data_IF_748658734913
#
_entry.id   IF_748658734913
#
_cell.length_a   1.000
_cell.length_b   1.000
_cell.length_c   1.000
_cell.angle_alpha   90.00
_cell.angle_beta   90.00
_cell.angle_gamma   90.00
#
_symmetry.space_group_name_H-M   'P 1'
#
loop_
_entity.id
_entity.type
_entity.pdbx_description
1 polymer ?
#
# COMPACT_ATOMS: atom_id res chain seq x y z
N UNK A 1 -5.95 20.42 -4.78
CA UNK A 1 -5.55 21.28 -3.12
C UNK A 1 -6.75 21.07 -1.55
N UNK A 2 -8.20 20.78 -1.76
CA UNK A 2 -8.95 20.73 -1.20
C UNK A 2 -8.46 19.40 0.06
N UNK A 3 -8.44 18.59 -0.47
CA UNK A 3 -8.15 17.28 0.60
C UNK A 3 -6.89 17.29 1.34
N UNK A 4 -5.87 17.65 0.55
CA UNK A 4 -4.54 18.28 1.35
C UNK A 4 -4.50 18.86 2.43
N UNK A 5 -5.63 20.29 1.92
CA UNK A 5 -5.71 21.06 3.45
C UNK A 5 -6.66 20.92 4.16
N UNK A 6 -7.86 20.07 3.87
CA UNK A 6 -8.32 19.16 5.04
C UNK A 6 -7.81 18.22 6.02
N UNK A 7 -7.30 17.65 5.21
CA UNK A 7 -6.25 17.21 6.15
C UNK A 7 -5.42 17.02 6.91
N UNK A 8 -4.40 18.86 6.60
CA UNK A 8 -3.86 19.56 7.52
C UNK A 8 -4.15 20.14 8.27
N UNK A 9 -5.70 20.63 8.25
CA UNK A 9 -6.25 20.93 9.57
C UNK A 9 -6.87 20.20 10.76
N UNK A 10 -6.68 19.16 10.35
CA UNK A 10 -6.97 17.82 11.35
C UNK A 10 -5.36 17.04 11.79
N UNK A 11 -4.20 17.12 11.23
CA UNK A 11 -2.96 16.95 11.60
C UNK A 11 -2.70 15.61 11.12
N UNK A 12 -3.44 15.47 9.31
CA UNK A 12 -3.38 14.11 8.75
C UNK A 12 -2.43 14.57 7.46
N UNK A 13 -1.38 13.63 7.27
CA UNK A 13 -0.65 13.41 6.35
C UNK A 13 -1.43 12.81 5.05
N UNK A 14 -1.12 13.40 3.82
CA UNK A 14 -1.31 13.12 2.71
C UNK A 14 -0.58 12.57 1.61
N UNK A 15 -0.19 11.30 1.96
CA UNK A 15 0.83 10.09 0.94
C UNK A 15 0.50 9.88 -0.32
N UNK A 16 0.51 10.52 -1.72
CA UNK A 16 -0.04 10.15 -2.81
C UNK A 16 0.64 8.66 -2.94
N UNK A 17 0.04 7.33 -3.34
CA UNK A 17 0.44 6.42 -4.24
C UNK A 17 -0.13 6.89 -6.03
N UNK A 18 1.56 6.36 -6.85
CA UNK A 18 0.94 6.43 -7.73
C UNK A 18 1.71 4.48 -8.55
N UNK A 19 0.76 3.95 -8.26
CA UNK A 19 1.60 2.70 -8.20
C UNK A 19 1.58 2.31 -9.85
N UNK A 20 3.06 1.35 -9.77
CA UNK A 20 4.16 1.25 -11.09
C UNK A 20 5.10 0.05 -10.82
N UNK A 21 5.17 -0.71 -11.52
CA UNK A 21 5.15 -1.13 -13.23
C UNK A 21 3.56 -1.50 -13.36
N UNK A 22 3.13 -2.51 -12.28
CA UNK A 22 2.20 -3.09 -11.74
C UNK A 22 0.96 -2.09 -12.40
N UNK A 23 -0.62 -2.80 -11.98
CA UNK A 23 -2.00 -2.05 -12.34
C UNK A 23 -1.78 -0.72 -12.65
N UNK A 24 -1.45 -0.58 -13.84
CA UNK A 24 -0.95 0.63 -14.88
C UNK A 24 -1.92 1.03 -16.18
N UNK A 25 -2.94 -0.50 -16.16
CA UNK A 25 -3.90 -0.37 -17.52
C UNK A 25 -4.30 0.78 -17.63
N UNK A 26 -5.21 1.47 -16.99
CA UNK A 26 -5.64 2.80 -17.36
C UNK A 26 -4.77 4.08 -17.58
N UNK A 27 -3.30 4.21 -17.85
CA UNK A 27 -2.46 5.01 -17.78
C UNK A 27 -2.46 4.50 -19.22
N UNK A 28 -2.23 3.79 -19.84
CA UNK A 28 -1.87 3.31 -21.38
C UNK A 28 -3.05 3.73 -22.25
N UNK A 29 -4.12 4.47 -21.91
CA UNK A 29 -5.16 5.19 -22.55
C UNK A 29 -4.68 6.87 -22.74
N UNK A 30 -3.99 7.58 -22.27
CA UNK A 30 -3.49 8.37 -22.15
C UNK A 30 -2.35 8.93 -22.87
N UNK A 31 -0.96 7.92 -22.45
CA UNK A 31 0.11 8.15 -22.68
C UNK A 31 0.50 6.69 -23.55
N UNK A 32 0.17 6.76 -25.20
CA UNK A 32 0.84 5.62 -25.68
C UNK A 32 2.15 5.29 -25.70
N UNK A 33 2.92 4.14 -25.90
CA UNK A 33 3.89 3.40 -26.01
C UNK A 33 4.18 3.21 -24.21
N UNK A 34 3.58 3.78 -23.48
CA UNK A 34 4.02 3.49 -21.75
C UNK A 34 3.92 1.98 -21.61
N UNK A 35 2.67 1.04 -21.96
CA UNK A 35 2.69 -0.17 -21.83
C UNK A 35 2.89 -1.30 -22.22
N UNK A 36 3.98 -2.06 -22.32
CA UNK A 36 3.98 -3.33 -23.04
C UNK A 36 2.65 -3.91 -24.17
N UNK A 37 3.57 -4.08 -25.08
CA UNK A 37 2.31 -4.74 -25.83
C UNK A 37 2.53 -6.52 -25.15
N UNK A 38 1.50 -7.27 -25.29
CA UNK A 38 1.30 -8.29 -25.17
C UNK A 38 1.56 -9.31 -26.37
N UNK A 39 2.05 -10.04 -26.90
CA UNK A 39 2.36 -11.28 -27.60
C UNK A 39 1.72 -12.67 -27.54
N UNK A 40 1.08 -13.42 -28.92
CA UNK A 40 0.80 -14.48 -28.45
C UNK A 40 1.57 -15.34 -30.27
N UNK A 41 3.08 -15.74 -29.52
CA UNK A 41 3.98 -16.60 -30.50
C UNK A 41 4.31 -15.11 -31.67
N UNK A 42 4.55 -14.73 -32.17
CA UNK A 42 5.03 -13.93 -33.24
C UNK A 42 4.33 -12.59 -33.41
N UNK A 43 2.70 -12.39 -32.69
CA UNK A 43 1.71 -11.40 -33.05
C UNK A 43 1.43 -11.03 -32.04
N UNK A 44 1.37 -9.43 -31.99
CA UNK A 44 1.11 -8.71 -31.06
C UNK A 44 -0.63 -8.97 -30.73
N UNK A 45 -0.93 -9.60 -29.21
CA UNK A 45 -2.42 -10.28 -28.43
C UNK A 45 -3.31 -8.71 -28.97
N UNK A 46 -3.39 -7.77 -29.04
CA UNK A 46 -4.04 -6.31 -28.87
C UNK A 46 -3.97 -6.37 -27.25
N UNK A 47 -3.02 -7.40 -26.21
CA UNK A 47 -3.42 -6.61 -24.86
C UNK A 47 -2.22 -5.74 -24.55
N UNK A 48 -2.32 -5.06 -23.91
CA UNK A 48 -0.81 -4.69 -22.72
C UNK A 48 -1.15 -5.22 -21.14
N UNK A 49 0.29 -5.04 -20.70
CA UNK A 49 0.84 -5.62 -19.55
C UNK A 49 1.29 -4.07 -18.83
N UNK A 50 2.02 -4.77 -18.06
CA UNK A 50 2.59 -3.93 -17.05
C UNK A 50 3.37 -2.41 -17.67
N UNK A 51 4.08 -1.18 -16.77
CA UNK A 51 4.54 -0.11 -18.44
C UNK A 51 5.95 -1.22 -18.31
N UNK A 52 6.33 -0.88 -19.74
CA UNK A 52 7.56 -1.25 -20.28
C UNK A 52 9.09 -0.50 -20.02
N UNK A 53 9.99 -1.24 -19.27
CA UNK A 53 11.24 -0.52 -18.71
C UNK A 53 11.75 -0.30 -19.63
N UNK A 54 12.01 -0.85 -20.88
CA UNK A 54 12.97 -0.76 -21.52
C UNK A 54 13.48 0.42 -22.61
N UNK A 55 12.26 1.07 -22.66
CA UNK A 55 11.98 2.25 -23.59
C UNK A 55 12.25 3.52 -22.46
N UNK A 56 13.34 4.52 -22.97
CA UNK A 56 13.64 5.85 -22.42
C UNK A 56 11.95 6.42 -22.52
N UNK A 57 11.50 7.10 -23.27
CA UNK A 57 10.11 7.49 -23.01
C UNK A 57 9.46 7.17 -21.77
N UNK A 58 9.35 6.03 -20.95
CA UNK A 58 8.75 5.11 -20.04
C UNK A 58 9.41 6.53 -18.17
N UNK A 59 10.57 6.29 -19.02
CA UNK A 59 11.57 7.14 -17.95
C UNK A 59 11.04 9.14 -17.86
N UNK A 60 11.21 9.17 -19.17
CA UNK A 60 10.92 10.74 -19.33
C UNK A 60 9.03 10.88 -18.83
N UNK A 61 8.08 10.03 -18.67
CA UNK A 61 7.10 10.17 -18.40
C UNK A 61 7.14 10.12 -17.04
N UNK A 62 7.41 8.95 -16.50
CA UNK A 62 7.63 9.20 -14.84
C UNK A 62 8.57 10.60 -14.52
N UNK A 63 9.86 10.55 -14.97
CA UNK A 63 10.14 11.95 -14.65
C UNK A 63 9.37 13.06 -14.12
N UNK A 64 8.09 13.30 -15.39
CA UNK A 64 7.69 14.55 -15.63
C UNK A 64 6.35 14.15 -14.77
N UNK A 65 6.15 12.95 -13.87
CA UNK A 65 5.05 12.50 -13.20
C UNK A 65 5.27 12.74 -11.71
N UNK A 66 6.29 12.44 -11.55
CA UNK A 66 7.13 12.50 -10.05
C UNK A 66 7.56 14.49 -10.02
N UNK A 67 7.87 14.73 -10.62
CA UNK A 67 7.70 16.41 -10.70
C UNK A 67 6.67 16.82 -10.61
N UNK A 68 5.35 16.51 -11.43
CA UNK A 68 4.57 17.33 -10.99
C UNK A 68 3.83 16.16 -8.98
N UNK A 69 3.85 15.26 -9.41
CA UNK A 69 3.91 14.55 -8.48
C UNK A 69 4.26 15.76 -6.24
N UNK A 70 5.32 15.94 -6.64
CA UNK A 70 6.02 16.78 -6.16
C UNK A 70 5.91 17.97 -6.01
N UNK A 71 5.33 18.56 -6.65
CA UNK A 71 4.48 19.93 -6.91
C UNK A 71 3.21 20.10 -6.34
N UNK A 72 2.70 19.08 -6.26
CA UNK A 72 1.02 19.01 -5.64
C UNK A 72 0.99 18.19 -4.14
N UNK A 73 2.24 17.41 -3.56
CA UNK A 73 1.69 17.08 -2.91
C UNK A 73 2.97 17.17 -1.85
N UNK A 74 2.58 18.02 -0.43
CA UNK A 74 3.86 18.94 0.12
C UNK A 74 4.46 17.83 0.97
N UNK A 75 3.87 16.18 1.50
CA UNK A 75 4.73 15.47 2.16
C UNK A 75 6.22 15.06 1.52
N UNK A 76 6.98 14.41 2.40
CA UNK A 76 8.16 14.28 2.10
C UNK A 76 7.94 12.75 1.52
N UNK A 77 7.28 11.99 1.65
CA UNK A 77 6.88 10.47 1.43
C UNK A 77 6.27 10.50 0.12
N UNK A 78 6.04 9.63 -0.86
CA UNK A 78 5.69 9.04 -1.79
C UNK A 78 5.39 7.96 -2.20
N UNK A 79 4.35 7.05 -1.92
CA UNK A 79 3.90 5.66 -2.48
C UNK A 79 4.57 5.05 -4.13
N UNK A 80 5.40 4.34 -3.81
CA UNK A 80 5.86 4.38 -5.80
C UNK A 80 4.97 2.64 -6.00
N UNK A 81 4.40 2.10 -5.20
CA UNK A 81 3.91 1.06 -5.42
C UNK A 81 4.64 -0.28 -5.20
N UNK A 82 4.64 -1.42 -6.57
CA UNK A 82 5.56 -1.83 -6.98
C UNK A 82 5.29 -3.45 -6.66
N UNK A 83 3.69 -3.76 -6.40
CA UNK A 83 3.31 -5.13 -6.12
C UNK A 83 3.16 -5.63 -7.29
N UNK A 84 2.60 -7.14 -7.36
CA UNK A 84 2.16 -8.28 -8.13
C UNK A 84 2.29 -8.30 -9.64
N UNK A 85 3.34 -7.84 -9.83
CA UNK A 85 3.76 -7.28 -11.15
C UNK A 85 3.92 -8.16 -11.80
N UNK A 86 3.25 -8.51 -13.02
CA UNK A 86 3.18 -10.05 -13.64
C UNK A 86 4.16 -9.57 -14.91
N UNK A 87 4.73 -10.89 -15.15
CA UNK A 87 6.19 -10.97 -16.07
C UNK A 87 6.02 -11.83 -17.47
N UNK A 88 4.59 -12.21 -17.22
CA UNK A 88 3.92 -12.76 -18.84
C UNK A 88 4.20 -11.73 -20.01
N UNK A 89 3.32 -11.08 -19.84
CA UNK A 89 3.23 -9.79 -21.19
C UNK A 89 5.18 -9.54 -21.20
N UNK A 90 5.71 -8.97 -20.67
CA UNK A 90 7.07 -8.82 -20.67
C UNK A 90 8.23 -9.91 -21.03
N UNK A 91 7.50 -11.16 -20.81
CA UNK A 91 7.86 -12.28 -21.22
C UNK A 91 7.66 -12.45 -22.98
N UNK A 92 6.67 -12.57 -23.11
CA UNK A 92 6.12 -12.48 -24.61
C UNK A 92 6.91 -11.50 -25.68
N UNK A 93 7.14 -10.43 -24.66
CA UNK A 93 7.17 -9.49 -25.77
C UNK A 93 8.61 -9.63 -26.16
N UNK A 94 8.85 -9.34 -27.99
CA UNK A 94 10.48 -9.95 -28.88
C UNK A 94 11.47 -8.66 -28.03
N UNK A 95 10.84 -7.18 -27.62
CA UNK A 95 11.58 -6.35 -27.66
C UNK A 95 12.58 -6.36 -26.04
N UNK A 96 11.06 -6.72 -25.33
CA UNK A 96 11.72 -6.59 -23.53
C UNK A 96 13.04 -7.91 -23.86
N UNK A 97 12.47 -9.17 -24.37
CA UNK A 97 13.65 -10.03 -24.47
C UNK A 97 15.15 -9.97 -24.89
N UNK A 98 15.15 -8.74 -25.84
CA UNK A 98 15.87 -8.71 -26.31
C UNK A 98 17.08 -7.62 -25.37
N UNK A 99 16.30 -6.67 -24.42
CA UNK A 99 16.78 -5.49 -24.05
C UNK A 99 17.17 -7.13 -22.33
N UNK A 100 16.35 -7.42 -22.32
CA UNK A 100 17.17 -8.65 -21.27
C UNK A 100 18.54 -9.22 -21.73
N UNK A 101 18.75 -9.61 -22.53
CA UNK A 101 19.81 -9.93 -23.06
C UNK A 101 21.22 -8.93 -23.45
N UNK A 102 20.46 -8.24 -23.64
CA UNK A 102 21.64 -6.68 -23.64
C UNK A 102 22.28 -6.58 -22.05
N UNK A 103 21.11 -6.16 -21.45
CA UNK A 103 21.72 -6.27 -19.93
C UNK A 103 21.81 -7.40 -19.12
N UNK A 104 22.11 -8.68 -20.06
CA UNK A 104 22.75 -9.48 -18.63
C UNK A 104 21.63 -10.29 -17.74
N UNK A 105 20.75 -9.67 -17.78
CA UNK A 105 19.63 -10.09 -16.84
C UNK A 105 19.02 -11.86 -16.81
N UNK A 106 19.10 -12.17 -18.64
CA UNK A 106 18.53 -13.58 -18.49
C UNK A 106 17.19 -13.74 -18.77
N UNK A 107 16.68 -14.55 -18.13
CA UNK A 107 15.28 -15.08 -18.31
C UNK A 107 15.01 -14.40 -16.61
N UNK A 108 15.48 -13.85 -15.75
CA UNK A 108 15.11 -13.44 -14.44
C UNK A 108 14.34 -12.31 -14.79
N UNK A 109 13.03 -11.68 -14.77
CA UNK A 109 12.17 -11.00 -15.04
C UNK A 109 12.45 -9.82 -13.19
N UNK A 110 12.71 -10.46 -12.40
CA UNK A 110 12.70 -9.69 -11.24
C UNK A 110 13.61 -8.65 -11.68
N UNK A 111 14.40 -9.10 -12.04
CA UNK A 111 15.68 -8.17 -12.12
C UNK A 111 15.64 -6.63 -13.10
N UNK A 112 14.62 -7.14 -14.23
CA UNK A 112 13.95 -6.07 -14.95
C UNK A 112 13.24 -4.85 -14.12
N UNK A 113 12.33 -5.99 -13.19
CA UNK A 113 11.39 -5.14 -12.44
C UNK A 113 12.10 -4.33 -11.26
N UNK A 114 13.41 -5.35 -10.80
CA UNK A 114 14.09 -4.17 -9.83
C UNK A 114 15.15 -3.11 -10.64
N UNK A 115 15.45 -3.30 -11.88
CA UNK A 115 15.88 -2.13 -12.76
C UNK A 115 14.89 -0.99 -12.98
N UNK A 116 13.68 -1.03 -13.11
CA UNK A 116 12.56 -0.24 -13.33
C UNK A 116 12.23 0.59 -11.53
N UNK A 117 12.19 -0.46 -10.61
CA UNK A 117 12.15 0.23 -9.51
C UNK A 117 13.21 1.09 -8.97
N UNK A 118 14.17 0.91 -9.15
CA UNK A 118 15.87 1.57 -8.44
C UNK A 118 15.66 2.90 -9.34
N UNK A 119 15.27 2.89 -10.92
CA UNK A 119 15.31 3.93 -11.05
C UNK A 119 14.44 5.06 -10.84
N UNK A 120 13.03 4.37 -10.47
CA UNK A 120 12.09 5.61 -10.34
C UNK A 120 12.05 6.30 -8.92
N UNK A 121 13.31 5.38 -8.05
CA UNK A 121 13.39 5.26 -6.49
C UNK A 121 14.38 6.79 -6.95
N UNK A 122 15.57 6.51 -7.76
CA UNK A 122 17.01 7.21 -7.58
C UNK A 122 15.85 8.91 -8.17
N UNK A 123 14.81 8.69 -8.97
CA UNK A 123 14.50 9.91 -9.68
C UNK A 123 14.04 10.63 -8.18
N UNK A 124 12.75 9.85 -7.68
CA UNK A 124 12.36 10.53 -6.11
C UNK A 124 12.91 11.00 -5.68
N UNK A 125 14.22 10.36 -5.00
CA UNK A 125 15.86 10.86 -4.20
C UNK A 125 16.23 12.00 -4.53
N UNK A 126 16.57 12.43 -6.21
CA UNK A 126 16.65 13.34 -6.99
C UNK A 126 15.93 14.40 -6.42
N UNK A 127 14.16 14.31 -6.42
CA UNK A 127 13.56 15.43 -6.02
C UNK A 127 13.80 15.83 -4.72
N UNK A 128 14.44 14.94 -3.80
CA UNK A 128 14.41 15.25 -2.65
C UNK A 128 13.18 14.62 -1.49
N UNK A 129 12.49 13.81 -2.19
CA UNK A 129 11.85 12.49 -1.45
C UNK A 129 12.02 11.65 -0.99
N UNK A 130 10.98 10.78 -0.23
CA UNK A 130 11.22 9.09 0.27
C UNK A 130 10.37 8.11 -0.28
N UNK A 131 10.90 7.09 -0.83
CA UNK A 131 10.20 6.40 -1.75
C UNK A 131 9.42 5.19 -0.04
N UNK A 132 8.10 5.19 -0.71
CA UNK A 132 7.42 3.99 0.29
C UNK A 132 6.86 3.33 -0.87
N UNK A 133 7.07 1.71 -0.38
CA UNK A 133 7.08 0.80 -1.61
C UNK A 133 6.23 -0.26 -0.86
N UNK A 134 5.51 -1.49 -1.65
CA UNK A 134 4.90 -2.97 -1.32
C UNK A 134 6.15 -3.94 -1.41
N UNK A 135 5.50 -4.43 -0.36
CA UNK A 135 6.83 -5.50 -0.05
C UNK A 135 7.96 -6.47 -0.88
N UNK A 136 6.89 -6.73 -2.59
CA UNK A 136 7.34 -7.09 -3.45
C UNK A 136 9.13 -6.68 -3.76
N UNK A 137 9.21 -5.04 -3.96
CA UNK A 137 10.30 -4.71 -4.42
C UNK A 137 11.08 -4.86 -3.25
N UNK A 138 11.67 -5.48 -2.33
CA UNK A 138 12.03 -5.97 -1.41
C UNK A 138 12.25 -7.53 -1.35
N UNK A 139 11.32 -8.25 -1.97
CA UNK A 139 11.12 -9.76 -2.33
C UNK A 139 11.87 -10.10 -2.98
N UNK A 140 12.42 -9.31 -4.33
CA UNK A 140 12.91 -9.34 -5.38
C UNK A 140 14.12 -9.30 -5.04
N UNK A 141 14.48 -8.17 -4.83
CA UNK A 141 16.32 -7.49 -4.95
C UNK A 141 16.21 -6.51 -3.57
N UNK A 142 16.93 -7.27 -2.59
CA UNK A 142 17.29 -6.68 -1.05
C UNK A 142 18.27 -5.43 -1.04
N UNK A 143 18.84 -5.18 -2.13
CA UNK A 143 19.54 -3.97 -2.65
C UNK A 143 18.13 -2.77 -2.89
N UNK A 144 17.86 -2.33 -1.94
CA UNK A 144 17.20 -1.00 -2.05
C UNK A 144 17.26 0.39 -1.57
N UNK A 145 17.31 1.68 -2.30
CA UNK A 145 18.13 2.60 -1.06
C UNK A 145 17.74 2.79 0.41
N UNK A 146 18.56 2.85 1.25
CA UNK A 146 18.60 2.52 2.48
C UNK A 146 17.62 3.02 3.25
N UNK A 147 17.01 4.54 2.85
CA UNK A 147 15.78 5.81 3.58
C UNK A 147 14.75 5.02 3.25
N UNK A 148 14.39 4.20 1.88
CA UNK A 148 12.96 3.57 1.48
C UNK A 148 12.22 3.21 2.69
N UNK A 149 11.15 3.23 2.72
CA UNK A 149 9.85 2.64 3.48
C UNK A 149 9.74 1.55 3.14
N UNK A 150 9.68 0.40 3.75
CA UNK A 150 8.90 -1.02 3.06
C UNK A 150 7.70 -0.79 3.68
N UNK A 151 6.46 -1.35 2.95
CA UNK A 151 5.21 -1.81 3.65
C UNK A 151 4.28 -3.19 3.40
N UNK A 152 4.48 -3.85 4.22
CA UNK A 152 3.95 -5.32 4.80
C UNK A 152 2.40 -5.49 4.50
N UNK A 153 2.49 -6.39 3.38
CA UNK A 153 0.77 -6.72 2.83
C UNK A 153 0.30 -7.77 2.78
N UNK A 154 1.18 -8.45 2.61
CA UNK A 154 1.29 -10.52 2.46
C UNK A 154 0.88 -11.10 3.90
N UNK A 155 -0.05 -11.69 3.97
CA UNK A 155 -0.57 -11.99 5.51
C UNK A 155 -0.09 -13.36 5.82
N UNK A 156 0.80 -14.55 5.12
CA UNK A 156 1.02 -15.66 5.41
C UNK A 156 1.80 -15.35 6.79
N UNK A 157 3.28 -14.81 6.43
CA UNK A 157 4.53 -14.80 7.16
C UNK A 157 4.81 -13.68 7.50
N UNK A 158 4.19 -12.53 7.44
CA UNK A 158 4.67 -10.61 8.15
C UNK A 158 5.33 -10.53 8.76
N UNK A 159 5.00 -11.56 10.36
CA UNK A 159 6.39 -11.39 11.59
C UNK A 159 7.25 -12.02 10.30
N UNK A 160 7.67 -13.06 10.08
CA UNK A 160 9.29 -13.07 9.09
C UNK A 160 9.66 -12.16 8.42
N UNK A 161 8.75 -11.73 7.89
CA UNK A 161 9.12 -10.41 6.66
C UNK A 161 9.44 -8.92 7.69
N UNK A 162 8.57 -8.84 8.72
CA UNK A 162 9.15 -7.72 9.60
C UNK A 162 11.07 -8.39 10.23
N UNK A 163 10.72 -9.38 10.59
CA UNK A 163 12.34 -9.50 10.74
C UNK A 163 13.73 -9.30 10.01
N UNK A 164 13.26 -9.69 8.91
CA UNK A 164 14.25 -9.59 7.22
C UNK A 164 14.02 -8.15 7.18
N UNK A 165 13.40 -7.22 7.03
CA UNK A 165 13.15 -6.22 6.11
C UNK A 165 13.83 -5.21 7.47
N UNK A 166 13.40 -5.20 8.70
CA UNK A 166 14.07 -4.66 9.92
C UNK A 166 15.67 -4.86 10.36
N UNK A 167 16.02 -6.27 9.48
CA UNK A 167 17.22 -6.99 9.75
C UNK A 167 18.50 -6.27 8.83
N UNK A 168 17.83 -5.80 7.54
CA UNK A 168 18.29 -4.96 6.57
C UNK A 168 18.53 -3.70 7.03
N UNK A 169 17.56 -3.32 7.94
CA UNK A 169 17.90 -1.58 8.42
C UNK A 169 17.20 -1.23 7.99
N UNK A 170 16.02 -1.43 6.94
CA UNK A 170 14.77 -0.68 6.42
C UNK A 170 13.71 0.09 7.27
N UNK A 171 13.32 0.98 6.98
CA UNK A 171 11.91 1.36 7.98
C UNK A 171 10.52 0.60 7.54
N UNK A 172 9.63 0.27 8.16
CA UNK A 172 8.84 -0.40 7.42
C UNK A 172 7.28 -0.23 8.75
N UNK A 173 6.50 -0.26 7.52
CA UNK A 173 5.11 -0.55 7.95
C UNK A 173 4.02 -1.45 7.57
N UNK A 174 2.94 -2.12 8.21
CA UNK A 174 2.53 -3.34 8.70
C UNK A 174 1.01 -2.81 7.99
N UNK A 175 0.91 -3.08 6.70
CA UNK A 175 -0.84 -3.48 6.96
C UNK A 175 -1.66 -4.98 6.53
N UNK A 176 -0.39 -5.82 6.33
CA UNK A 176 -1.21 -7.11 6.09
C UNK A 176 -2.27 -7.90 6.89
N UNK A 177 -2.64 -7.83 8.25
CA UNK A 177 -3.60 -8.29 9.04
C UNK A 177 -4.71 -7.27 9.05
N UNK A 178 -4.70 -6.10 8.52
CA UNK A 178 -5.33 -4.91 8.61
C UNK A 178 -6.18 -4.59 7.07
N UNK A 179 -6.24 -5.62 6.12
CA UNK A 179 -7.00 -5.50 5.00
C UNK A 179 -8.33 -5.67 5.17
N UNK A 180 -9.50 -4.43 5.28
CA UNK A 180 -10.38 -4.09 5.62
C UNK A 180 -11.51 -4.41 4.66
N UNK A 181 -11.04 -4.37 3.71
CA UNK A 181 -11.79 -5.03 2.44
C UNK A 181 -12.23 -6.06 2.35
N UNK A 182 -11.39 -7.42 2.91
CA UNK A 182 -11.79 -8.72 3.07
C UNK A 182 -13.16 -8.51 4.47
N UNK A 183 -13.97 -8.70 3.84
CA UNK A 183 -14.92 -8.75 5.00
C UNK A 183 -15.45 -10.64 5.38
N UNK A 184 -15.60 -10.57 6.97
CA UNK A 184 -16.09 -11.93 7.39
C UNK A 184 -16.83 -11.76 8.58
N UNK A 185 -18.05 -12.92 8.27
CA UNK A 185 -19.06 -12.72 9.71
C UNK A 185 -18.74 -12.80 10.94
N UNK A 186 -19.25 -11.95 11.88
CA UNK A 186 -18.99 -11.63 12.98
C UNK A 186 -17.97 -10.38 13.66
N UNK A 187 -17.15 -10.76 14.78
CA UNK A 187 -16.71 -9.67 15.15
C UNK A 187 -15.30 -9.46 14.42
N UNK A 188 -15.19 -9.75 12.74
CA UNK A 188 -13.78 -9.15 12.84
C UNK A 188 -12.40 -8.64 13.31
N UNK A 189 -13.12 -7.15 13.81
CA UNK A 189 -12.41 -6.02 14.28
C UNK A 189 -11.83 -6.36 15.58
N UNK A 190 -11.83 -7.77 16.23
CA UNK A 190 -11.38 -8.01 16.85
C UNK A 190 -9.55 -9.06 16.36
N UNK A 191 -9.79 -9.32 15.33
CA UNK A 191 -8.65 -10.11 15.11
C UNK A 191 -7.45 -8.93 14.47
N UNK A 192 -7.98 -7.52 14.25
CA UNK A 192 -7.16 -6.64 13.91
C UNK A 192 -6.92 -5.81 15.23
N UNK A 193 -7.51 -6.03 16.27
CA UNK A 193 -7.21 -5.44 17.17
C UNK A 193 -5.82 -6.38 17.87
N UNK A 194 -6.15 -7.55 17.86
CA UNK A 194 -5.16 -8.47 18.47
C UNK A 194 -4.02 -8.50 18.08
N UNK A 195 -3.80 -8.13 16.83
CA UNK A 195 -2.67 -7.66 16.32
C UNK A 195 -1.14 -7.26 16.87
N UNK A 196 0.25 -7.69 16.88
CA UNK A 196 1.23 -6.94 17.96
C UNK A 196 2.15 -6.69 16.91
N UNK A 197 2.61 -5.69 16.30
CA UNK A 197 3.36 -5.24 15.17
C UNK A 197 4.82 -5.47 15.48
N UNK A 198 5.17 -5.72 16.85
CA UNK A 198 6.49 -6.09 17.06
C UNK A 198 6.85 -7.38 18.11
N UNK A 199 5.70 -7.96 17.55
CA UNK A 199 5.92 -9.20 18.01
C UNK A 199 6.51 -10.29 16.72
N UNK A 200 7.39 -10.35 16.67
CA UNK A 200 8.66 -11.06 15.56
C UNK A 200 9.69 -11.31 16.26
N UNK A 201 10.54 -11.82 15.53
CA UNK A 201 12.08 -11.89 16.08
C UNK A 201 13.23 -11.13 15.91
N UNK A 202 13.47 -10.63 16.63
CA UNK A 202 14.48 -9.27 16.50
C UNK A 202 14.75 -8.63 17.77
N UNK A 203 15.99 -7.60 17.38
CA UNK A 203 16.56 -7.03 18.37
C UNK A 203 15.87 -5.30 19.25
N UNK A 204 15.74 -5.26 19.70
CA UNK A 204 14.91 -3.60 20.05
C UNK A 204 15.42 -2.85 18.90
N UNK A 205 16.70 -2.65 18.83
CA UNK A 205 17.02 -1.73 17.84
C UNK A 205 16.22 -1.79 16.38
N UNK A 206 15.81 -3.29 16.10
CA UNK A 206 15.08 -3.51 14.65
C UNK A 206 13.50 -4.08 14.98
N UNK A 207 13.02 -3.58 16.58
CA UNK A 207 11.92 -3.47 16.55
C UNK A 207 11.50 -2.01 16.14
N UNK A 208 12.06 -0.94 16.58
CA UNK A 208 12.46 0.30 16.45
C UNK A 208 12.22 0.94 14.79
N UNK A 209 12.72 -0.37 14.19
CA UNK A 209 12.18 0.06 12.56
C UNK A 209 10.79 0.34 11.93
N UNK A 210 10.36 -0.41 13.16
CA UNK A 210 8.65 -0.58 12.32
C UNK A 210 8.24 0.99 12.91
N UNK A 211 7.83 1.43 12.20
CA UNK A 211 7.30 2.86 12.21
C UNK A 211 5.93 2.93 12.42
N UNK A 212 5.11 2.00 12.23
CA UNK A 212 3.67 1.89 12.41
C UNK A 212 3.11 0.86 11.25
N UNK A 213 1.95 1.21 10.82
CA UNK A 213 1.41 0.70 10.03
C UNK A 213 -0.48 1.52 9.61
N UNK A 214 -0.79 1.10 8.37
CA UNK A 214 -1.92 0.95 7.57
C UNK A 214 -3.20 -0.20 7.88
N UNK A 215 -4.43 0.76 7.55
CA UNK A 215 -5.73 -0.21 7.67
C UNK A 215 -6.31 -0.07 6.09
N UNK A 216 -5.74 -1.41 5.30
CA UNK A 216 -6.27 -0.90 3.57
C UNK A 216 -7.65 -1.30 3.12
N UNK A 217 -7.77 -0.19 2.77
CA UNK A 217 -9.74 -0.33 1.93
C UNK A 217 -9.38 -0.41 0.66
N UNK A 218 -8.81 -1.55 -0.16
CA UNK A 218 -9.50 -1.65 -1.56
C UNK A 218 -10.53 -1.59 -1.82
N UNK A 219 -11.05 -1.46 -3.42
CA UNK A 219 -11.72 -0.27 -4.40
C UNK A 219 -12.43 -1.50 -4.65
N UNK A 220 -12.63 -2.96 -4.73
CA UNK A 220 -13.02 -4.09 -5.67
C UNK A 220 -14.18 -4.26 -5.38
N UNK A 221 -15.10 -4.07 -4.26
CA UNK A 221 -16.52 -4.04 -3.68
C UNK A 221 -16.81 -2.82 -3.13
N UNK A 222 -15.92 -1.69 -2.91
CA UNK A 222 -16.06 -0.69 -1.92
C UNK A 222 -16.52 0.16 -3.10
N UNK A 223 -17.03 1.64 -2.94
CA UNK A 223 -17.38 2.54 -3.17
C UNK A 223 -18.54 3.50 -2.05
N UNK A 224 -19.25 4.69 -2.60
CA UNK A 224 -19.86 5.63 -2.12
C UNK A 224 -20.97 5.32 -1.30
N UNK A 225 -21.56 3.73 -1.52
CA UNK A 225 -22.84 3.09 -0.81
C UNK A 225 -22.34 2.52 0.35
N UNK A 226 -20.92 2.20 0.51
CA UNK A 226 -21.06 1.26 1.44
C UNK A 226 -19.35 1.22 1.83
N UNK A 227 -18.72 2.45 1.81
CA UNK A 227 -17.28 2.70 2.57
C UNK A 227 -17.67 2.97 3.71
N UNK A 228 -18.03 4.02 4.54
CA UNK A 228 -18.24 4.16 5.53
C UNK A 228 -18.32 3.41 6.81
N UNK A 229 -19.77 2.13 6.22
CA UNK A 229 -20.34 1.69 7.23
C UNK A 229 -19.10 -0.06 7.20
N UNK A 230 -18.32 -0.22 6.46
CA UNK A 230 -17.45 -0.94 6.18
C UNK A 230 -16.07 -0.66 6.84
N UNK A 231 -15.96 0.55 6.91
CA UNK A 231 -14.87 1.35 7.26
C UNK A 231 -14.81 1.34 8.96
N UNK A 232 -15.93 1.81 9.24
CA UNK A 232 -15.99 2.24 11.24
C UNK A 232 -16.76 1.22 11.53
N UNK A 233 -16.77 1.15 12.34
CA UNK A 233 -15.78 1.41 14.06
C UNK A 233 -14.72 0.47 13.52
N UNK A 234 -14.63 -0.86 12.29
CA UNK A 234 -13.89 -1.91 11.69
C UNK A 234 -12.08 -1.44 11.96
N UNK A 235 -11.90 -0.06 11.49
CA UNK A 235 -10.77 0.80 11.68
C UNK A 235 -10.31 1.18 12.69
N UNK A 236 -11.11 1.36 13.46
CA UNK A 236 -10.70 2.23 15.03
C UNK A 236 -9.99 0.87 16.19
N UNK A 237 -10.01 -0.04 15.11
CA UNK A 237 -9.58 -1.30 16.15
C UNK A 237 -7.99 -1.53 15.82
N UNK A 238 -7.62 -1.28 14.64
CA UNK A 238 -6.22 -1.00 14.09
C UNK A 238 -5.63 0.37 15.02
N UNK A 239 -6.47 1.45 14.78
CA UNK A 239 -6.09 3.22 15.26
C UNK A 239 -5.77 2.93 16.63
N UNK A 240 -6.55 2.08 17.65
CA UNK A 240 -6.36 2.08 19.20
C UNK A 240 -4.95 1.02 19.46
N UNK A 241 -4.53 -0.07 18.32
CA UNK A 241 -3.80 -0.79 18.19
C UNK A 241 -2.18 0.13 17.78
N UNK A 242 -2.34 1.02 16.86
CA UNK A 242 -0.83 1.90 16.32
C UNK A 242 -0.69 3.02 17.34
N UNK A 243 -1.99 3.30 18.10
CA UNK A 243 -1.95 4.96 19.50
C UNK A 243 -1.18 4.10 20.84
N UNK A 244 -1.75 3.49 21.01
CA UNK A 244 -2.08 3.17 22.53
C UNK A 244 -1.04 1.74 22.49
N UNK A 245 -0.88 2.29 23.99
CA UNK A 245 0.72 0.93 25.11
C UNK A 245 0.17 -0.34 24.61
N UNK A 246 0.93 -1.06 23.96
CA UNK A 246 0.39 -2.20 23.79
C UNK A 246 0.24 -3.29 24.73
N UNK A 247 0.30 -3.29 26.11
CA UNK A 247 -0.28 -3.86 27.45
C UNK A 247 -1.65 -3.20 27.72
N UNK A 248 -2.19 -1.74 27.20
CA UNK A 248 -3.67 -2.08 27.34
C UNK A 248 -3.78 -2.46 26.18
N UNK A 249 -3.84 -3.19 24.99
CA UNK A 249 -4.22 -3.22 23.89
C UNK A 249 -4.73 -4.75 23.76
N UNK A 250 -3.57 -5.82 24.98
CA UNK A 250 -4.14 -6.88 25.11
C UNK A 250 -5.44 -7.30 24.76
N UNK A 251 -6.10 -7.40 25.42
CA UNK A 251 -7.57 -7.98 25.61
C UNK A 251 -8.85 -7.14 24.62
N UNK A 252 -9.29 -7.12 23.81
CA UNK A 252 -10.35 -6.88 23.18
C UNK A 252 -11.62 -7.13 24.30
N UNK A 253 -11.82 -7.83 24.89
CA UNK A 253 -13.37 -7.65 25.92
C UNK A 253 -13.68 -6.65 26.69
N UNK A 254 -11.95 -5.91 27.15
CA UNK A 254 -12.18 -4.72 27.38
C UNK A 254 -12.30 -3.65 26.55
N UNK A 255 -12.14 -3.85 25.07
CA UNK A 255 -12.00 -2.88 24.55
C UNK A 255 -13.63 -2.50 23.89
N UNK A 256 -13.84 -4.02 23.95
CA UNK A 256 -16.02 -3.65 23.02
C UNK A 256 -16.58 -2.66 23.95
N UNK A 257 -16.36 -2.20 25.11
CA UNK A 257 -17.77 -1.48 25.85
C UNK A 257 -17.03 0.44 25.33
N UNK A 258 -16.12 0.35 24.65
CA UNK A 258 -15.12 1.32 24.77
C UNK A 258 -15.66 1.86 23.13
N UNK A 259 -15.12 0.79 22.71
CA UNK A 259 -15.60 1.06 20.76
C UNK A 259 -17.04 1.08 20.93
N UNK A 260 -17.87 0.43 21.13
CA UNK A 260 -19.45 0.45 21.13
C UNK A 260 -19.57 1.53 21.41
N UNK A 261 -19.77 2.54 22.79
CA UNK A 261 -19.43 3.79 23.18
C UNK A 261 -19.13 4.54 21.65
N UNK A 262 -18.21 4.65 21.49
CA UNK A 262 -17.18 5.45 20.53
C UNK A 262 -18.40 5.09 19.07
N UNK A 263 -18.70 3.92 19.06
CA UNK A 263 -19.58 3.74 17.30
C UNK A 263 -20.62 4.51 17.41
N UNK A 264 -21.82 4.72 18.76
CA UNK A 264 -22.80 5.67 19.05
C UNK A 264 -22.10 7.17 19.15
N UNK A 265 -21.13 7.18 19.23
CA UNK A 265 -20.42 8.85 19.54
C UNK A 265 -20.56 9.24 18.02
N UNK A 266 -19.93 8.20 16.63
CA UNK A 266 -19.61 8.55 15.74
C UNK A 266 -20.92 8.46 14.68
N UNK A 267 -21.90 7.87 15.37
CA UNK A 267 -23.56 8.23 14.24
C UNK A 267 -23.59 9.48 14.88
N UNK A 268 -23.48 10.03 16.47
CA UNK A 268 -24.33 11.17 16.37
C UNK A 268 -23.23 12.52 15.77
N UNK A 269 -22.04 12.10 15.78
CA UNK A 269 -21.47 13.22 14.53
C UNK A 269 -21.46 13.24 12.62
N UNK A 270 -22.72 11.75 12.57
CA UNK A 270 -23.04 11.77 11.39
C UNK A 270 -22.14 11.31 10.51
N UNK A 271 -21.08 9.86 10.88
CA UNK A 271 -20.42 9.19 10.44
C UNK A 271 -21.50 7.96 10.80
N UNK A 272 -21.58 7.23 9.33
CA UNK A 272 -22.52 6.14 8.43
C UNK A 272 -21.52 4.68 9.32
N UNK A 273 -21.43 4.33 10.78
CA UNK A 273 -20.61 3.08 11.46
C UNK A 273 -21.68 1.60 11.70
N UNK A 274 -21.39 1.21 11.30
CA UNK A 274 -22.03 -0.35 11.64
C UNK A 274 -22.10 -0.49 12.86
N UNK A 275 -22.99 -1.15 13.13
CA UNK A 275 -22.80 -2.10 14.60
C UNK A 275 -21.62 -3.43 14.94
N UNK A 276 -21.01 -3.09 15.93
CA UNK A 276 -20.71 -4.13 16.68
C UNK A 276 -20.94 -5.54 16.91
N UNK A 277 -22.38 -5.68 17.40
CA UNK A 277 -22.88 -6.53 18.08
C UNK A 277 -24.16 -6.55 18.13
N UNK A 278 -25.06 -6.98 18.74
CA UNK A 278 -26.65 -6.98 19.09
C UNK A 278 -26.54 -5.88 20.26
N UNK A 279 -27.08 -4.45 20.01
CA UNK A 279 -27.03 -3.31 20.78
C UNK A 279 -28.03 -2.35 20.59
N UNK A 280 -28.03 -1.17 21.03
CA UNK A 280 -28.62 0.16 20.60
C UNK A 280 -28.23 1.64 20.40
N UNK A 281 -27.98 2.37 20.00
CA UNK A 281 -27.46 3.50 20.58
C UNK A 281 -28.66 4.31 20.49
N UNK A 282 -28.73 5.60 21.42
CA UNK A 282 -29.68 6.44 22.18
C UNK A 282 -30.31 7.62 20.93
N UNK A 283 -28.93 7.95 19.77
CA UNK A 283 -29.76 8.12 18.47
C UNK A 283 -29.02 7.46 17.45
N UNK A 284 -30.13 6.81 17.22
CA UNK A 284 -29.44 6.28 16.17
C UNK A 284 -29.29 6.52 14.74
N UNK A 285 -28.68 6.43 13.42
CA UNK A 285 -28.35 6.69 12.28
C UNK A 285 -29.64 7.34 11.78
N UNK A 286 -29.78 8.60 11.21
CA UNK A 286 -30.90 9.32 10.34
C UNK A 286 -30.99 9.40 9.03
N UNK A 287 -29.55 9.47 8.80
CA UNK A 287 -29.64 9.01 6.86
C UNK A 287 -29.57 10.47 6.07
N UNK A 288 -29.17 11.35 6.92
CA UNK A 288 -29.00 12.81 5.85
C UNK A 288 -28.11 12.95 5.64
#
# INVERSE_FOLDING_TARGET
YMVIEHARMRGIRVIPEFDSPGHTQSWGKGQPNLLTPCYKGDVPSGSFGPVDPTVDTTYKFMESLLKEVKFVFPDSYVHLGGDEVSFACWQSNPNVRTFMEKMGFGKDFTKLESFYMESIMNMTAALNRTSVVWQDVFDYHERIPQDTVLEIWKGETYQAELSRMTKAGHRVLLSAPWYINHISYGQDWRNSYAVQPQNFSGTEEQKKLVIGGEVAMWGEYVDATNLNPRLWPRACAAAERLWSDEEKTMNADLAFPRLEKFRCELLRRGIQAEPLFVGHCKHEYDGL
#
